data_IF_164817073632
#
_entry.id   IF_164817073632
#
_cell.length_a   1.000
_cell.length_b   1.000
_cell.length_c   1.000
_cell.angle_alpha   90.00
_cell.angle_beta   90.00
_cell.angle_gamma   90.00
#
_symmetry.space_group_name_H-M   'P 1'
#
loop_
_entity.id
_entity.type
_entity.pdbx_description
1 polymer ?
#
# COMPACT_ATOMS: atom_id res chain seq x y z
N UNK A 1 -19.52 -11.10 -40.15
CA UNK A 1 -19.95 -9.64 -40.23
C UNK A 1 -21.49 -10.21 -39.77
N UNK A 2 -21.49 -10.20 -38.19
CA UNK A 2 -23.20 -10.06 -37.91
C UNK A 2 -23.13 -9.02 -37.11
N UNK A 3 -24.79 -8.69 -36.47
CA UNK A 3 -25.07 -7.24 -36.42
C UNK A 3 -25.04 -6.51 -35.14
N UNK A 4 -25.13 -5.18 -34.84
CA UNK A 4 -24.91 -4.63 -33.77
C UNK A 4 -26.71 -4.54 -33.35
N UNK A 5 -26.82 -4.61 -32.08
CA UNK A 5 -27.75 -4.13 -31.37
C UNK A 5 -27.58 -3.29 -30.03
N UNK A 6 -27.89 -1.97 -30.46
CA UNK A 6 -27.55 -1.01 -29.06
C UNK A 6 -28.87 -1.37 -28.41
N UNK A 7 -28.78 -1.32 -26.87
CA UNK A 7 -29.72 -1.22 -25.94
C UNK A 7 -29.77 0.23 -24.96
N UNK A 8 -30.13 1.06 -25.66
CA UNK A 8 -29.95 2.42 -24.15
C UNK A 8 -31.01 1.90 -23.49
N UNK A 9 -30.51 2.00 -21.91
CA UNK A 9 -31.65 2.35 -21.12
C UNK A 9 -30.70 3.26 -19.97
N UNK A 10 -31.39 4.24 -19.71
CA UNK A 10 -31.35 5.13 -19.01
C UNK A 10 -32.14 4.60 -17.96
N UNK A 11 -31.62 4.50 -16.68
CA UNK A 11 -32.07 4.74 -15.36
C UNK A 11 -31.65 5.47 -14.17
N UNK A 12 -32.40 6.68 -13.78
CA UNK A 12 -32.64 7.26 -12.94
C UNK A 12 -31.78 7.27 -11.60
N UNK A 13 -31.14 8.55 -11.37
CA UNK A 13 -31.17 8.95 -10.08
C UNK A 13 -31.93 8.71 -8.84
N UNK A 14 -32.05 7.93 -7.85
CA UNK A 14 -32.48 8.16 -6.58
C UNK A 14 -31.51 8.65 -5.82
N UNK A 15 -32.47 10.71 -5.18
CA UNK A 15 -31.87 11.24 -4.40
C UNK A 15 -32.79 11.29 -3.09
N UNK A 16 -32.24 10.39 -1.51
CA UNK A 16 -32.92 10.47 -1.02
C UNK A 16 -32.21 9.71 0.47
N UNK A 17 -32.41 11.02 1.65
CA UNK A 17 -32.50 12.12 2.08
C UNK A 17 -31.67 12.44 3.23
N UNK A 18 -31.19 13.96 3.85
CA UNK A 18 -30.74 14.34 5.02
C UNK A 18 -31.24 13.92 5.99
N UNK A 19 -31.47 13.38 6.95
CA UNK A 19 -31.94 13.84 8.36
C UNK A 19 -31.13 14.46 9.04
N UNK A 20 -31.84 15.45 9.53
CA UNK A 20 -31.09 16.65 10.33
C UNK A 20 -31.20 16.62 11.79
N UNK A 21 -29.99 17.45 12.62
CA UNK A 21 -30.64 17.89 14.19
C UNK A 21 -30.30 17.01 15.21
N UNK A 22 -29.81 17.09 15.93
CA UNK A 22 -29.26 18.57 16.93
C UNK A 22 -29.08 18.09 18.53
N UNK A 23 -27.83 18.71 18.59
CA UNK A 23 -28.40 19.43 20.36
C UNK A 23 -26.96 20.11 20.43
N UNK A 24 -26.78 21.27 21.44
CA UNK A 24 -25.75 22.17 21.36
C UNK A 24 -24.84 21.68 22.68
N UNK A 25 -23.58 22.00 22.45
CA UNK A 25 -22.93 22.76 23.84
C UNK A 25 -21.58 23.75 23.49
N UNK A 26 -22.09 25.02 23.80
CA UNK A 26 -20.91 25.77 24.09
C UNK A 26 -20.55 26.27 25.34
N UNK A 27 -19.72 26.98 25.73
CA UNK A 27 -18.35 27.17 25.26
C UNK A 27 -17.55 27.19 26.70
N UNK A 28 -16.58 26.95 26.60
CA UNK A 28 -15.64 27.69 27.32
C UNK A 28 -14.12 28.20 26.66
N UNK A 29 -13.92 29.15 26.43
CA UNK A 29 -12.84 30.29 26.32
C UNK A 29 -12.04 30.16 27.58
N UNK A 30 -10.74 29.48 27.11
CA UNK A 30 -9.42 30.03 28.26
C UNK A 30 -7.86 30.63 27.07
N UNK A 31 -7.80 31.69 27.21
CA UNK A 31 -6.92 32.78 27.12
C UNK A 31 -5.62 31.97 27.16
N UNK A 32 -4.84 32.37 26.31
CA UNK A 32 -3.01 32.51 25.59
C UNK A 32 -2.35 31.56 26.59
N UNK A 33 -0.64 31.37 26.31
CA UNK A 33 -0.29 32.00 25.28
C UNK A 33 0.61 31.38 24.69
N UNK A 34 1.14 32.72 23.11
CA UNK A 34 1.91 31.46 22.41
C UNK A 34 3.04 31.00 22.54
N UNK A 35 3.42 29.98 22.05
CA UNK A 35 4.83 29.08 21.76
C UNK A 35 5.21 29.34 19.50
N UNK A 36 5.67 30.14 19.46
CA UNK A 36 6.71 29.55 18.31
C UNK A 36 6.87 28.29 18.36
N UNK A 37 5.81 27.12 17.53
CA UNK A 37 6.71 26.47 17.82
C UNK A 37 6.93 25.97 16.19
N UNK A 38 8.22 26.11 15.79
CA UNK A 38 8.59 26.00 14.38
C UNK A 38 8.28 24.00 14.05
N UNK A 39 7.10 24.00 14.01
CA UNK A 39 7.21 22.34 13.18
C UNK A 39 7.51 22.83 11.72
N UNK A 40 9.31 22.28 12.53
CA UNK A 40 9.54 21.65 11.15
C UNK A 40 8.66 20.05 11.17
N UNK A 41 8.40 19.99 9.70
CA UNK A 41 7.82 18.50 9.02
C UNK A 41 9.04 17.85 9.76
N UNK A 42 8.53 16.74 9.99
CA UNK A 42 9.61 15.69 10.49
C UNK A 42 7.80 14.70 10.81
N UNK A 43 7.76 13.58 9.84
CA UNK A 43 7.13 12.38 10.27
C UNK A 43 7.44 11.60 11.14
N UNK A 44 7.17 11.38 12.29
CA UNK A 44 7.91 10.45 13.33
C UNK A 44 8.74 9.25 12.33
N UNK A 45 9.56 9.11 12.70
CA UNK A 45 10.47 7.90 12.35
C UNK A 45 9.85 6.51 13.05
N UNK A 46 9.37 5.60 12.96
CA UNK A 46 8.72 4.61 13.36
C UNK A 46 9.92 4.30 14.58
N UNK A 47 9.93 3.45 15.70
CA UNK A 47 10.17 2.83 16.61
C UNK A 47 10.86 1.75 15.88
N UNK A 48 12.12 0.91 16.21
CA UNK A 48 12.39 -0.57 16.29
C UNK A 48 11.25 -1.23 15.90
N UNK A 49 10.65 -1.57 16.94
CA UNK A 49 9.07 -2.60 16.78
C UNK A 49 8.34 -2.41 15.97
N UNK A 50 7.75 -1.02 15.42
CA UNK A 50 6.81 -0.38 14.89
C UNK A 50 7.20 -0.83 13.35
N UNK A 51 8.34 -1.06 13.14
CA UNK A 51 9.41 -1.15 11.86
C UNK A 51 9.17 -2.60 11.94
N UNK A 52 9.24 -3.76 13.11
CA UNK A 52 9.01 -5.18 12.37
C UNK A 52 8.08 -5.50 12.25
N UNK A 53 6.95 -4.47 12.84
CA UNK A 53 5.27 -5.19 12.95
C UNK A 53 4.73 -5.01 11.24
N UNK A 54 5.49 -3.94 10.89
CA UNK A 54 4.91 -3.14 9.70
C UNK A 54 5.62 -4.38 8.43
N UNK A 55 6.67 -4.60 8.46
CA UNK A 55 7.25 -5.42 7.75
C UNK A 55 6.77 -6.68 7.89
N UNK A 56 6.11 -7.50 8.93
CA UNK A 56 5.22 -8.52 8.85
C UNK A 56 3.99 -8.00 8.03
N UNK A 57 3.22 -7.29 8.58
CA UNK A 57 2.44 -6.84 7.51
C UNK A 57 2.63 -6.89 5.97
N UNK A 58 3.14 -6.44 5.65
CA UNK A 58 4.31 -6.17 4.07
C UNK A 58 4.54 -7.50 3.75
N UNK A 59 4.85 -8.23 4.41
CA UNK A 59 5.06 -10.02 3.79
C UNK A 59 3.69 -10.55 3.70
N UNK A 60 2.19 -10.15 4.91
CA UNK A 60 1.09 -10.71 4.33
C UNK A 60 0.72 -10.01 2.62
N UNK A 61 0.97 -8.92 2.29
CA UNK A 61 0.42 -8.18 1.18
C UNK A 61 1.33 -9.35 -0.08
N UNK A 62 2.15 -9.32 0.36
CA UNK A 62 3.48 -9.74 -0.54
C UNK A 62 2.78 -11.53 -0.56
N UNK A 63 2.44 -12.27 -0.04
CA UNK A 63 2.17 -13.51 0.32
C UNK A 63 0.67 -13.59 -0.37
N UNK A 64 -0.37 -12.78 -0.77
CA UNK A 64 -1.42 -12.45 -0.98
C UNK A 64 -0.96 -12.18 -2.61
N UNK A 65 -0.57 -11.36 -2.66
CA UNK A 65 -0.13 -10.93 -4.16
C UNK A 65 0.73 -12.58 -5.11
N UNK A 66 1.64 -13.34 -4.08
CA UNK A 66 2.32 -14.21 -4.34
C UNK A 66 1.06 -15.53 -4.90
N UNK A 67 0.00 -15.70 -4.06
CA UNK A 67 -0.90 -16.95 -4.31
C UNK A 67 -1.42 -16.82 -5.53
N UNK A 68 -2.20 -15.04 -5.53
CA UNK A 68 -3.16 -14.98 -6.53
C UNK A 68 -2.15 -15.03 -7.98
N UNK A 69 -1.08 -14.18 -7.74
CA UNK A 69 -0.12 -14.66 -9.23
C UNK A 69 0.02 -16.15 -9.47
N UNK A 70 0.21 -17.07 -8.76
CA UNK A 70 0.51 -18.52 -9.18
C UNK A 70 -0.82 -18.87 -9.80
N UNK A 71 -2.08 -18.50 -9.64
CA UNK A 71 -3.46 -19.68 -9.71
C UNK A 71 -3.92 -18.18 -11.04
N UNK A 72 -2.96 -17.47 -11.64
CA UNK A 72 -3.41 -16.96 -12.47
C UNK A 72 -4.04 -15.16 -12.14
N UNK A 73 -4.30 -15.20 -11.22
CA UNK A 73 -5.02 -14.41 -10.42
C UNK A 73 -4.81 -12.59 -10.60
N UNK A 74 -3.60 -12.11 -11.79
CA UNK A 74 -3.29 -11.09 -11.66
C UNK A 74 -3.98 -9.49 -11.14
N UNK A 75 -4.95 -9.85 -11.30
CA UNK A 75 -5.84 -8.77 -10.84
C UNK A 75 -5.90 -8.75 -9.45
N UNK A 76 -5.84 -9.55 -8.63
CA UNK A 76 -5.85 -9.77 -7.34
C UNK A 76 -4.27 -9.64 -6.46
N UNK A 77 -3.30 -10.00 -7.41
CA UNK A 77 -2.14 -9.76 -7.64
C UNK A 77 -1.47 -8.46 -7.61
N UNK A 78 -1.98 -7.29 -8.35
CA UNK A 78 -2.31 -6.38 -8.37
C UNK A 78 -2.33 -4.96 -7.10
N UNK A 79 -3.14 -5.86 -6.35
CA UNK A 79 -4.48 -5.13 -5.94
C UNK A 79 -3.46 -5.38 -4.65
N UNK A 80 -3.06 -6.45 -3.84
CA UNK A 80 -2.29 -6.71 -2.98
C UNK A 80 -1.14 -6.12 -3.02
N UNK A 81 -0.44 -6.17 -4.21
CA UNK A 81 1.15 -5.34 -4.35
C UNK A 81 0.61 -4.05 -4.23
N UNK A 82 -0.25 -3.28 -4.52
CA UNK A 82 -0.51 -2.09 -4.29
C UNK A 82 -0.45 -1.54 -2.99
N UNK A 83 -1.17 -2.77 -2.20
CA UNK A 83 -1.24 -2.19 -0.48
C UNK A 83 0.32 -2.56 -0.10
N UNK A 84 1.09 -3.36 -0.41
CA UNK A 84 2.30 -3.37 0.15
C UNK A 84 3.20 -2.31 -0.31
N UNK A 85 3.36 -1.72 -1.98
CA UNK A 85 3.43 -0.28 -2.30
C UNK A 85 3.17 0.73 -1.09
N UNK A 86 1.91 1.24 -0.55
CA UNK A 86 1.55 1.89 0.04
C UNK A 86 2.30 1.85 1.51
N UNK A 87 2.29 0.56 1.57
CA UNK A 87 3.11 0.68 3.33
C UNK A 87 4.14 0.43 3.23
N UNK A 88 5.16 0.23 2.13
CA UNK A 88 6.57 -0.22 1.88
C UNK A 88 6.68 1.47 1.94
N UNK A 89 6.04 2.44 1.68
CA UNK A 89 6.94 4.18 1.02
C UNK A 89 7.11 4.38 2.36
N UNK A 90 6.69 4.47 2.94
CA UNK A 90 6.99 5.41 4.85
C UNK A 90 8.75 4.25 5.20
N UNK A 91 8.69 2.68 5.03
CA UNK A 91 9.41 2.77 5.43
C UNK A 91 11.28 2.78 4.67
N UNK A 92 10.87 3.53 3.59
CA UNK A 92 11.93 3.10 2.57
C UNK A 92 13.21 3.81 3.39
N UNK A 93 12.99 5.15 3.51
CA UNK A 93 14.17 5.83 4.29
C UNK A 93 14.95 5.33 5.82
N UNK A 94 13.81 4.65 6.46
CA UNK A 94 14.54 3.63 7.30
C UNK A 94 15.18 2.92 7.11
N UNK A 95 14.61 1.86 6.26
CA UNK A 95 15.54 0.72 5.36
C UNK A 95 16.76 1.32 4.53
N UNK A 96 17.13 2.53 4.30
CA UNK A 96 17.96 2.95 3.53
C UNK A 96 19.17 3.09 4.46
N UNK A 97 19.01 3.92 5.32
CA UNK A 97 20.18 3.97 6.82
C UNK A 97 20.40 3.11 7.53
N UNK A 98 19.71 2.02 7.98
CA UNK A 98 19.97 0.75 8.77
C UNK A 98 20.01 -0.30 7.88
N UNK A 99 19.54 -0.54 6.54
CA UNK A 99 19.62 -1.75 6.04
C UNK A 99 19.70 -1.22 4.91
N UNK A 100 20.92 -0.94 4.25
CA UNK A 100 21.19 -0.07 2.95
C UNK A 100 21.37 -1.87 1.59
N UNK A 101 21.93 -2.84 2.12
CA UNK A 101 21.29 -3.44 1.21
C UNK A 101 20.74 -4.72 0.66
N UNK A 102 20.15 -4.75 2.22
CA UNK A 102 18.56 -5.19 1.80
C UNK A 102 17.55 -4.01 1.40
N UNK A 103 17.38 -2.69 1.67
CA UNK A 103 16.99 -1.96 0.88
C UNK A 103 16.94 -1.70 -0.61
N UNK A 104 18.21 -2.04 -1.03
CA UNK A 104 18.37 -2.17 -2.23
C UNK A 104 18.10 -3.35 -3.17
N UNK A 105 17.92 -4.72 -2.70
CA UNK A 105 17.35 -5.41 -2.79
C UNK A 105 16.08 -5.85 -2.94
N UNK A 106 15.41 -4.88 -2.00
CA UNK A 106 13.92 -5.20 -2.22
C UNK A 106 13.49 -3.90 -3.53
N UNK A 107 13.94 -2.75 -2.96
CA UNK A 107 13.22 -2.03 -4.17
C UNK A 107 13.85 -2.23 -5.71
N UNK A 108 14.50 -3.03 -5.92
CA UNK A 108 14.97 -3.49 -7.10
C UNK A 108 13.52 -4.49 -7.89
N UNK A 109 12.66 -5.57 -6.73
CA UNK A 109 12.07 -6.16 -6.91
C UNK A 109 10.89 -5.65 -6.91
N UNK A 110 10.44 -4.53 -6.28
CA UNK A 110 9.69 -3.40 -6.16
C UNK A 110 9.63 -2.79 -7.37
N UNK A 111 10.55 -2.07 -7.70
CA UNK A 111 11.01 -1.75 -9.40
C UNK A 111 10.22 -2.39 -10.03
N UNK A 112 10.82 -3.85 -10.40
CA UNK A 112 10.87 -4.44 -11.53
C UNK A 112 9.22 -5.10 -11.53
N UNK A 113 8.42 -5.74 -10.52
CA UNK A 113 7.05 -5.61 -9.59
C UNK A 113 6.22 -4.68 -10.72
N UNK A 114 6.92 -3.33 -10.52
CA UNK A 114 6.17 -1.74 -10.86
C UNK A 114 5.88 -2.25 -12.25
N UNK A 115 6.75 -2.75 -12.93
CA UNK A 115 6.81 -2.96 -14.19
C UNK A 115 6.27 -3.90 -15.40
N UNK A 116 6.50 -5.24 -14.21
CA UNK A 116 5.88 -6.23 -14.58
C UNK A 116 4.36 -6.50 -14.62
N UNK A 117 4.20 -5.87 -13.54
CA UNK A 117 2.84 -6.28 -13.23
C UNK A 117 1.78 -5.29 -12.73
N UNK A 118 2.08 -4.10 -12.59
CA UNK A 118 1.42 -3.00 -12.67
C UNK A 118 1.56 -2.28 -13.86
N UNK A 119 2.41 -1.46 -14.52
CA UNK A 119 2.52 -0.50 -15.95
C UNK A 119 2.24 -1.92 -17.08
N UNK A 120 2.80 -3.24 -17.47
CA UNK A 120 2.21 -3.75 -18.30
C UNK A 120 1.33 -4.52 -19.06
N UNK A 121 0.96 -3.74 -20.21
CA UNK A 121 -0.51 -4.64 -21.07
C UNK A 121 -0.60 -5.70 -20.51
N UNK A 122 0.43 -6.85 -20.95
CA UNK A 122 0.67 -7.90 -20.23
C UNK A 122 1.17 -8.63 -19.61
N UNK A 123 1.00 -8.56 -18.57
CA UNK A 123 1.67 -9.01 -17.01
C UNK A 123 2.32 -10.34 -17.88
N UNK A 124 4.12 -10.57 -17.08
CA UNK A 124 4.63 -12.11 -17.26
C UNK A 124 4.23 -13.13 -16.35
N UNK A 125 3.37 -14.04 -16.11
CA UNK A 125 2.78 -14.17 -14.75
C UNK A 125 4.13 -14.95 -14.17
N UNK A 126 5.00 -15.62 -14.79
CA UNK A 126 6.08 -16.60 -14.19
C UNK A 126 7.04 -15.29 -13.86
N UNK A 127 7.44 -14.33 -14.19
CA UNK A 127 8.28 -13.24 -13.86
C UNK A 127 7.81 -12.49 -12.47
N UNK A 128 6.12 -12.58 -12.37
CA UNK A 128 5.54 -11.79 -11.68
C UNK A 128 6.14 -12.42 -10.53
N UNK A 129 5.16 -14.24 -10.25
CA UNK A 129 5.77 -14.76 -9.40
C UNK A 129 6.87 -14.99 -8.68
N UNK A 130 7.80 -14.93 -9.28
CA UNK A 130 10.01 -15.27 -9.61
C UNK A 130 9.97 -14.12 -8.73
N UNK A 131 9.45 -12.98 -9.08
CA UNK A 131 9.89 -11.40 -8.11
C UNK A 131 9.13 -11.62 -6.54
N UNK A 132 7.63 -11.88 -7.22
CA UNK A 132 7.22 -11.71 -5.47
C UNK A 132 7.64 -12.77 -4.70
N UNK A 133 7.88 -14.13 -4.80
CA UNK A 133 9.10 -15.13 -4.29
C UNK A 133 9.70 -14.69 -3.13
N UNK A 134 10.94 -13.98 -4.15
CA UNK A 134 12.53 -13.10 -4.38
C UNK A 134 12.03 -12.33 -3.35
N UNK A 135 11.23 -11.05 -3.49
CA UNK A 135 10.70 -10.28 -2.28
C UNK A 135 10.06 -10.81 -0.79
N UNK A 136 9.57 -11.36 -0.90
CA UNK A 136 8.96 -12.34 -0.18
C UNK A 136 10.16 -13.02 1.14
N UNK A 137 10.72 -14.15 0.47
CA UNK A 137 12.29 -14.46 0.85
C UNK A 137 13.04 -13.12 1.61
N UNK A 138 13.26 -12.45 0.69
CA UNK A 138 14.09 -11.23 1.73
C UNK A 138 13.33 -10.21 2.96
N UNK A 139 12.13 -9.91 2.42
CA UNK A 139 11.67 -9.36 3.62
C UNK A 139 11.33 -10.38 5.05
N UNK A 140 11.03 -11.68 4.77
CA UNK A 140 10.83 -12.86 5.60
C UNK A 140 12.54 -12.76 6.18
N UNK A 141 13.65 -12.57 5.67
CA UNK A 141 14.87 -13.19 6.42
C UNK A 141 15.67 -11.99 6.62
N UNK A 142 14.77 -10.62 6.61
CA UNK A 142 14.70 -9.21 7.12
C UNK A 142 14.73 -9.17 8.47
N UNK A 143 12.85 -9.93 8.78
CA UNK A 143 12.12 -9.63 9.82
C UNK A 143 12.68 -10.38 10.93
N UNK A 144 13.23 -11.74 10.42
CA UNK A 144 13.86 -12.45 11.28
C UNK A 144 15.12 -12.05 12.06
N UNK A 145 15.58 -11.20 11.36
CA UNK A 145 16.96 -11.14 11.70
C UNK A 145 16.74 -9.04 12.46
N UNK A 146 15.69 -8.78 12.58
CA UNK A 146 15.39 -7.83 13.48
C UNK A 146 15.38 -8.45 15.19
N UNK A 147 16.05 -7.58 16.21
CA UNK A 147 15.54 -7.61 17.47
C UNK A 147 14.10 -7.99 17.79
#
# INVERSE_FOLDING_TARGET
>A
MNRLTSYLAASAFIFLALTACSTPNTPTASTEPAKTEKESLSKPVPASTDIKQSLVKLQGYVAGATNAAKTGDLTSSKQEFKEFKEGWEPLEQTLKTNAKDTYKTMEKQVEGLSENLLESDKPDQGKVVAKLEFLGETLNTYVKSLP
#
